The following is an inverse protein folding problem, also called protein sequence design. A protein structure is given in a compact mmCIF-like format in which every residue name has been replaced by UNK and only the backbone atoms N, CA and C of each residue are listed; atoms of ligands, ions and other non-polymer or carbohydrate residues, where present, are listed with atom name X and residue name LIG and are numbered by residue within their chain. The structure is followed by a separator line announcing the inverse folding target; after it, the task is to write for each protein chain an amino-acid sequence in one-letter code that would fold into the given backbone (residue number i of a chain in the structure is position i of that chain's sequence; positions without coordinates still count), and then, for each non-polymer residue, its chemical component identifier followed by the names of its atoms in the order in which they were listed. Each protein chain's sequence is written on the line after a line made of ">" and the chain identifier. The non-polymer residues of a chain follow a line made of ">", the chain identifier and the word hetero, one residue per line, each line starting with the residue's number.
data_IF_080816849362
#
_entry.id   IF_080816849362
#
_cell.length_a   1.000
_cell.length_b   1.000
_cell.length_c   1.000
_cell.angle_alpha   90.00
_cell.angle_beta   90.00
_cell.angle_gamma   90.00
#
_symmetry.space_group_name_H-M   'P 1'
#
loop_
_entity.id
_entity.type
_entity.pdbx_description
1 polymer ?
#
# COMPACT_ATOMS: atom_id res chain seq x y z
N UNK A 1 -19.93 12.39 -20.29
CA UNK A 1 -20.67 11.33 -21.71
C UNK A 1 -18.58 10.85 -22.31
N UNK A 2 -18.24 11.67 -22.94
CA UNK A 2 -16.53 11.86 -23.55
C UNK A 2 -16.06 10.88 -22.69
N UNK A 3 -15.75 10.90 -21.13
CA UNK A 3 -14.86 10.39 -20.77
C UNK A 3 -15.29 9.14 -20.00
N UNK A 4 -16.75 8.83 -19.96
CA UNK A 4 -17.07 7.57 -19.55
C UNK A 4 -16.83 7.00 -20.69
N UNK A 5 -16.85 6.59 -21.98
CA UNK A 5 -17.12 6.33 -23.22
C UNK A 5 -15.53 5.88 -23.41
N UNK A 6 -14.51 6.92 -23.37
CA UNK A 6 -13.30 6.75 -23.13
C UNK A 6 -12.75 5.56 -21.84
N UNK A 7 -13.21 5.20 -20.64
CA UNK A 7 -12.84 4.65 -19.97
C UNK A 7 -13.41 3.30 -20.07
N UNK A 8 -14.55 3.08 -20.92
CA UNK A 8 -15.33 1.96 -21.28
C UNK A 8 -14.73 1.19 -22.47
N UNK A 9 -14.07 2.12 -23.19
CA UNK A 9 -13.20 1.55 -24.55
C UNK A 9 -12.17 0.96 -24.26
N UNK A 10 -11.22 2.19 -23.00
CA UNK A 10 -9.99 1.84 -22.74
C UNK A 10 -10.01 0.36 -21.46
N UNK A 11 -11.08 0.05 -20.78
CA UNK A 11 -11.74 -1.34 -20.06
C UNK A 11 -11.67 -2.74 -20.84
N UNK A 12 -12.34 -2.17 -22.06
CA UNK A 12 -12.85 -3.38 -23.52
C UNK A 12 -11.47 -4.04 -24.12
N UNK A 13 -10.80 -2.57 -24.33
CA UNK A 13 -9.51 -3.06 -24.61
C UNK A 13 -8.33 -4.16 -24.29
N UNK A 14 -8.33 -3.28 -23.08
CA UNK A 14 -7.53 -4.20 -21.96
C UNK A 14 -7.86 -5.33 -21.45
N UNK A 15 -9.06 -5.66 -21.54
CA UNK A 15 -9.68 -7.33 -21.03
C UNK A 15 -9.15 -7.96 -22.00
N UNK A 16 -9.32 -7.85 -23.57
CA UNK A 16 -8.93 -8.09 -24.86
C UNK A 16 -8.32 -8.15 -24.85
N UNK A 17 -7.08 -7.73 -24.71
CA UNK A 17 -4.78 -8.03 -24.28
C UNK A 17 -4.94 -9.05 -23.19
N UNK A 18 -5.63 -8.99 -22.47
CA UNK A 18 -5.58 -9.74 -21.08
C UNK A 18 -5.59 -10.99 -21.65
N UNK A 19 -6.78 -11.36 -22.36
CA UNK A 19 -7.38 -12.50 -22.77
C UNK A 19 -6.61 -12.87 -23.71
N UNK A 20 -5.97 -12.38 -24.88
CA UNK A 20 -5.01 -12.90 -25.93
C UNK A 20 -3.53 -12.75 -25.32
N UNK A 21 -3.28 -12.44 -24.17
CA UNK A 21 -1.96 -12.95 -23.76
C UNK A 21 -1.88 -13.93 -22.96
N UNK A 22 -3.09 -14.69 -21.88
CA UNK A 22 -3.19 -15.42 -21.23
C UNK A 22 -3.82 -17.12 -22.32
N UNK A 23 -3.94 -16.50 -23.06
CA UNK A 23 -4.57 -17.70 -24.59
C UNK A 23 -3.09 -18.14 -24.93
N UNK A 24 -2.07 -16.89 -25.35
CA UNK A 24 -0.72 -17.20 -25.60
C UNK A 24 0.26 -18.33 -24.91
N UNK A 25 -0.43 -18.12 -23.39
CA UNK A 25 0.19 -18.76 -22.40
C UNK A 25 0.44 -20.25 -21.84
N UNK A 26 -1.12 -20.43 -22.25
CA UNK A 26 -2.10 -21.77 -22.72
C UNK A 26 -1.52 -22.27 -23.25
N UNK A 27 -1.23 -22.08 -24.50
CA UNK A 27 -0.55 -22.58 -26.01
C UNK A 27 0.55 -23.37 -25.60
N UNK A 28 1.60 -22.09 -24.86
CA UNK A 28 3.01 -21.92 -24.91
C UNK A 28 3.32 -23.01 -23.56
N UNK A 29 2.52 -23.56 -23.17
CA UNK A 29 1.94 -24.14 -21.77
C UNK A 29 2.71 -24.08 -20.25
N UNK A 30 2.82 -22.45 -20.36
CA UNK A 30 3.22 -21.93 -19.44
C UNK A 30 1.84 -22.21 -18.04
N UNK A 31 0.78 -22.16 -18.47
CA UNK A 31 -0.75 -21.75 -18.03
C UNK A 31 -0.80 -23.04 -18.06
N UNK A 32 -2.01 -24.39 -17.41
CA UNK A 32 -2.38 -25.34 -17.19
C UNK A 32 -3.96 -24.70 -17.54
N UNK A 33 -4.83 -25.19 -19.10
CA UNK A 33 -5.97 -24.23 -19.17
C UNK A 33 -7.18 -24.74 -18.03
N UNK A 34 -7.00 -25.84 -16.83
CA UNK A 34 -7.68 -25.44 -15.91
C UNK A 34 -7.82 -24.89 -14.94
N UNK A 35 -6.41 -24.00 -14.78
CA UNK A 35 -5.78 -22.94 -13.83
C UNK A 35 -6.10 -21.29 -15.11
N UNK A 36 -6.21 -21.52 -16.06
CA UNK A 36 -6.56 -20.47 -16.99
C UNK A 36 -8.23 -20.23 -16.76
N UNK A 37 -8.73 -20.87 -16.43
CA UNK A 37 -10.15 -20.98 -17.17
C UNK A 37 -11.05 -19.61 -16.53
N UNK A 38 -10.66 -20.23 -14.81
CA UNK A 38 -11.19 -19.01 -14.12
C UNK A 38 -10.87 -17.41 -14.67
N UNK A 39 -9.62 -17.23 -14.83
CA UNK A 39 -9.24 -15.74 -15.32
C UNK A 39 -10.02 -15.44 -16.87
N UNK A 40 -9.96 -16.15 -17.86
CA UNK A 40 -10.58 -16.25 -18.89
C UNK A 40 -11.93 -15.79 -18.57
N UNK A 41 -12.92 -16.39 -17.83
CA UNK A 41 -14.32 -16.51 -17.86
C UNK A 41 -14.20 -14.95 -16.97
N UNK A 42 -13.40 -14.55 -16.34
CA UNK A 42 -13.14 -12.98 -15.80
C UNK A 42 -12.99 -12.09 -16.57
N UNK A 43 -11.74 -12.06 -17.91
CA UNK A 43 -11.83 -11.11 -18.78
C UNK A 43 -12.30 -11.04 -20.13
N UNK A 44 -13.06 -12.04 -20.14
CA UNK A 44 -14.64 -12.13 -21.23
C UNK A 44 -15.70 -11.33 -20.39
N UNK A 45 -15.98 -11.61 -19.33
CA UNK A 45 -17.04 -10.62 -18.46
C UNK A 45 -16.88 -9.34 -18.63
N UNK A 46 -15.90 -9.09 -18.57
CA UNK A 46 -15.34 -7.93 -18.22
C UNK A 46 -15.74 -6.94 -20.08
N UNK A 47 -14.78 -7.68 -20.71
CA UNK A 47 -14.69 -7.27 -22.19
C UNK A 47 -16.21 -6.92 -22.40
N UNK A 48 -17.07 -8.17 -22.33
CA UNK A 48 -18.37 -8.00 -22.97
C UNK A 48 -19.08 -7.04 -21.95
N UNK A 49 -19.31 -6.34 -20.92
CA UNK A 49 -19.87 -6.19 -19.90
C UNK A 49 -19.35 -4.57 -20.39
N UNK A 50 -18.30 -4.36 -20.75
CA UNK A 50 -17.46 -2.73 -21.17
C UNK A 50 -17.89 -2.27 -22.37
N UNK A 51 -18.08 -3.84 -23.58
CA UNK A 51 -18.51 -3.53 -24.84
C UNK A 51 -20.23 -2.93 -25.25
N UNK A 52 -21.25 -3.95 -24.02
CA UNK A 52 -22.51 -3.60 -23.57
C UNK A 52 -22.66 -2.20 -23.53
N UNK A 53 -21.76 -1.87 -22.66
CA UNK A 53 -21.77 -0.29 -21.94
C UNK A 53 -21.92 0.85 -22.84
N UNK A 54 -20.54 0.48 -23.70
CA UNK A 54 -20.59 1.38 -24.96
C UNK A 54 -21.24 1.09 -25.49
N UNK A 55 -21.96 0.64 -26.48
CA UNK A 55 -23.12 0.44 -27.06
C UNK A 55 -24.93 1.15 -26.94
N UNK A 56 -24.86 0.93 -25.56
CA UNK A 56 -25.97 1.26 -24.70
C UNK A 56 -25.51 3.30 -24.38
N UNK A 57 -24.58 3.40 -24.54
CA UNK A 57 -23.61 5.12 -24.06
C UNK A 57 -23.90 5.36 -25.87
N UNK A 58 -24.04 4.79 -26.87
CA UNK A 58 -24.35 5.46 -28.22
C UNK A 58 -25.40 6.17 -28.24
N UNK A 59 -26.81 5.31 -27.51
CA UNK A 59 -28.42 5.97 -27.76
C UNK A 59 -28.69 6.79 -27.25
N UNK A 60 -28.00 7.61 -26.17
CA UNK A 60 -28.51 8.70 -25.51
C UNK A 60 -27.48 10.21 -24.98
N UNK A 61 -27.62 10.73 -26.57
CA UNK A 61 -26.92 11.97 -26.62
C UNK A 61 -28.69 12.92 -26.84
N UNK A 62 -29.05 13.95 -26.40
CA UNK A 62 -28.73 15.47 -26.39
C UNK A 62 -28.63 16.39 -25.26
N UNK A 63 -27.43 17.41 -25.60
CA UNK A 63 -27.88 18.98 -25.26
C UNK A 63 -27.81 19.61 -23.76
N UNK A 64 -26.63 19.87 -23.43
CA UNK A 64 -25.95 21.03 -22.78
C UNK A 64 -27.04 21.47 -21.39
N UNK A 65 -26.37 22.73 -21.09
CA UNK A 65 -25.68 22.62 -19.62
C UNK A 65 -26.57 23.68 -18.34
N UNK A 66 -26.25 23.14 -16.92
CA UNK A 66 -26.44 24.42 -15.51
C UNK A 66 -25.35 24.02 -14.64
N UNK A 67 -24.80 24.66 -14.13
CA UNK A 67 -23.30 25.85 -13.64
C UNK A 67 -24.18 25.46 -11.70
N UNK A 68 -23.00 25.58 -10.83
CA UNK A 68 -22.56 24.42 -10.10
C UNK A 68 -23.09 24.43 -9.11
N UNK A 69 -23.03 23.40 -7.76
CA UNK A 69 -23.01 23.20 -6.36
C UNK A 69 -21.88 22.59 -5.68
N UNK A 70 -20.99 23.39 -5.00
CA UNK A 70 -19.60 23.07 -4.18
C UNK A 70 -20.33 21.76 -3.28
N UNK A 71 -19.73 20.75 -3.66
CA UNK A 71 -19.95 19.83 -2.17
C UNK A 71 -18.64 19.13 -1.63
N UNK A 72 -17.67 19.42 -0.41
CA UNK A 72 -17.17 18.86 0.08
C UNK A 72 -16.78 17.07 0.23
N UNK A 73 -16.74 16.26 -0.70
CA UNK A 73 -16.69 15.35 -0.83
C UNK A 73 -16.08 14.52 -1.51
N UNK A 74 -14.25 15.26 -2.00
CA UNK A 74 -13.17 14.63 -2.91
C UNK A 74 -12.20 14.04 -2.23
N UNK A 75 -12.17 14.35 -0.62
CA UNK A 75 -11.38 13.34 -0.21
C UNK A 75 -11.02 11.90 -0.45
N UNK A 76 -12.18 10.90 -0.14
CA UNK A 76 -12.56 10.02 0.03
C UNK A 76 -12.30 9.08 -0.84
N UNK A 77 -12.94 9.99 -2.24
CA UNK A 77 -12.49 9.78 -3.64
C UNK A 77 -10.52 8.96 -3.91
N UNK A 78 -9.75 9.89 -3.56
CA UNK A 78 -8.51 9.91 -3.69
C UNK A 78 -6.94 8.49 -3.01
N UNK A 79 -8.11 7.85 -1.90
CA UNK A 79 -7.42 7.11 -1.18
C UNK A 79 -7.84 5.63 -1.75
N UNK A 80 -8.77 5.76 -2.41
CA UNK A 80 -9.59 4.30 -3.43
C UNK A 80 -8.57 3.87 -4.83
N UNK A 81 -8.64 5.49 -5.49
CA UNK A 81 -7.26 5.07 -6.50
C UNK A 81 -6.05 4.94 -6.36
N UNK A 82 -5.64 5.48 -5.32
CA UNK A 82 -4.20 5.39 -4.65
C UNK A 82 -3.77 3.70 -4.44
N UNK A 83 -4.59 3.09 -4.09
CA UNK A 83 -5.45 1.83 -3.84
C UNK A 83 -4.85 0.81 -4.86
N UNK A 84 -5.51 1.15 -5.90
CA UNK A 84 -5.43 0.51 -7.23
C UNK A 84 -4.47 0.52 -7.98
N UNK A 85 -4.17 1.80 -8.17
CA UNK A 85 -2.55 1.72 -8.59
C UNK A 85 -1.17 1.48 -7.60
N UNK A 86 -1.47 1.10 -6.70
CA UNK A 86 -0.78 0.09 -5.85
C UNK A 86 -0.47 -1.38 -6.61
N UNK A 87 -2.19 -1.81 -6.47
CA UNK A 87 -2.05 -3.11 -7.05
C UNK A 87 -1.45 -3.54 -8.48
N UNK A 88 -1.88 -2.56 -9.13
CA UNK A 88 -1.40 -2.26 -10.65
C UNK A 88 0.16 -2.27 -11.04
N UNK A 89 1.01 -1.15 -10.15
CA UNK A 89 1.99 -0.71 -10.05
C UNK A 89 3.36 -2.29 -9.71
N UNK A 90 2.64 -3.22 -7.98
CA UNK A 90 3.50 -4.38 -8.36
C UNK A 90 3.06 -5.42 -9.15
N UNK A 91 2.47 -5.38 -9.87
CA UNK A 91 2.27 -6.48 -11.12
C UNK A 91 3.43 -6.09 -12.30
N UNK A 92 3.61 -4.71 -12.70
CA UNK A 92 4.18 -4.54 -13.39
C UNK A 92 5.84 -3.94 -13.67
N UNK A 93 6.32 -4.92 -12.92
CA UNK A 93 7.79 -4.06 -12.56
C UNK A 93 8.41 -5.48 -11.70
N UNK A 94 9.28 -6.02 -12.65
CA UNK A 94 10.64 -7.02 -12.72
C UNK A 94 11.77 -5.80 -12.69
N UNK A 95 12.51 -6.38 -11.53
CA UNK A 95 14.20 -5.84 -11.62
C UNK A 95 14.62 -4.01 -11.36
N UNK A 96 14.50 -3.48 -10.12
CA UNK A 96 15.11 -2.99 -9.91
C UNK A 96 15.39 -3.05 -7.92
N UNK A 97 15.89 -3.83 -7.58
CA UNK A 97 15.50 -4.27 -6.11
C UNK A 97 17.00 -3.48 -6.06
N UNK A 98 16.70 -2.19 -5.28
CA UNK A 98 17.61 -1.30 -4.17
C UNK A 98 18.02 -2.14 -3.26
N UNK A 99 18.97 -1.78 -2.69
CA UNK A 99 19.42 -2.36 -1.04
C UNK A 99 18.49 -2.24 -0.36
N UNK A 100 18.19 -3.18 0.38
CA UNK A 100 17.02 -2.78 1.57
C UNK A 100 17.45 -1.88 2.34
N UNK A 101 16.60 -1.03 2.29
CA UNK A 101 17.24 -0.01 4.30
C UNK A 101 17.25 -0.68 5.18
N UNK A 102 18.43 -1.55 6.18
CA UNK A 102 18.65 -2.34 7.12
C UNK A 102 17.89 -1.22 8.02
N UNK A 103 16.99 -2.66 8.69
CA UNK A 103 16.38 -2.15 10.42
C UNK A 103 15.10 -1.47 10.72
N UNK A 104 14.19 -1.56 9.88
CA UNK A 104 12.87 -1.67 11.14
C UNK A 104 13.14 -1.77 12.34
N UNK A 105 12.35 -1.06 13.62
CA UNK A 105 12.71 -1.65 14.72
C UNK A 105 11.59 -2.74 14.96
N UNK A 106 12.09 -4.16 15.43
CA UNK A 106 10.71 -4.59 16.02
C UNK A 106 10.33 -4.12 16.67
N UNK A 107 9.42 -3.06 16.43
CA UNK A 107 8.34 -2.85 17.60
C UNK A 107 7.05 -4.18 17.59
N UNK A 108 7.34 -5.11 18.83
CA UNK A 108 6.28 -5.99 19.20
C UNK A 108 5.42 -5.19 19.68
N UNK A 109 4.22 -5.70 19.10
CA UNK A 109 2.72 -5.18 18.51
C UNK A 109 2.51 -4.80 20.38
N UNK A 110 2.56 -3.72 20.96
CA UNK A 110 1.98 -3.58 22.11
C UNK A 110 1.04 -2.63 22.00
N UNK A 111 -0.21 -2.90 21.05
CA UNK A 111 -1.42 -2.62 21.96
C UNK A 111 -1.68 -2.51 23.24
N UNK A 112 -1.74 -2.08 24.04
CA UNK A 112 -1.56 -1.99 25.54
C UNK A 112 -1.88 -2.87 26.53
N UNK A 113 -0.49 -3.70 26.86
CA UNK A 113 -0.70 -4.79 27.80
C UNK A 113 -1.74 -4.49 28.95
N UNK A 114 -2.83 -5.06 28.60
CA UNK A 114 -3.85 -5.45 29.78
C UNK A 114 -4.00 -6.77 29.72
N UNK A 115 -2.88 -7.47 30.13
CA UNK A 115 -3.28 -8.75 30.17
C UNK A 115 -3.76 -9.56 29.42
N UNK A 116 -3.13 -9.97 28.37
CA UNK A 116 -3.42 -11.07 27.53
C UNK A 116 -3.10 -12.13 28.25
N UNK A 117 -3.53 -13.61 28.31
CA UNK A 117 -2.93 -14.52 28.82
C UNK A 117 -2.03 -15.08 27.76
N UNK A 118 -1.06 -15.57 28.52
CA UNK A 118 0.51 -15.88 27.49
C UNK A 118 -0.30 -16.67 26.39
N UNK A 119 0.04 -16.42 25.25
CA UNK A 119 -0.65 -17.62 23.90
C UNK A 119 -0.53 -19.20 24.03
N UNK A 120 -1.24 -19.93 23.85
CA UNK A 120 -0.48 -21.37 24.14
C UNK A 120 0.18 -21.68 23.15
N UNK A 121 0.62 -21.00 22.22
CA UNK A 121 1.62 -21.79 20.80
C UNK A 121 2.50 -20.27 20.67
N UNK A 122 3.34 -20.90 20.34
CA UNK A 122 4.77 -19.86 19.25
C UNK A 122 3.96 -19.23 18.16
N UNK A 123 3.93 -17.97 18.24
CA UNK A 123 3.32 -17.12 17.28
C UNK A 123 4.50 -17.15 15.87
N UNK A 124 5.50 -17.72 16.26
CA UNK A 124 6.57 -17.94 15.15
C UNK A 124 6.03 -18.81 14.24
N UNK A 125 5.54 -20.03 14.60
CA UNK A 125 5.00 -21.24 14.26
C UNK A 125 3.30 -21.04 13.54
N UNK A 126 2.30 -20.33 13.43
CA UNK A 126 1.03 -19.72 13.38
C UNK A 126 1.61 -19.90 11.73
N UNK A 127 0.78 -20.27 10.75
CA UNK A 127 1.13 -19.89 9.17
C UNK A 127 0.55 -18.89 8.99
N UNK A 128 0.30 -18.01 7.62
CA UNK A 128 -0.10 -17.03 7.40
C UNK A 128 -1.36 -17.80 7.04
N UNK A 129 -1.58 -18.77 6.66
CA UNK A 129 -3.12 -19.07 5.96
C UNK A 129 -4.09 -19.16 7.73
N UNK A 130 -3.76 -19.66 8.60
CA UNK A 130 -3.98 -19.65 9.78
C UNK A 130 -4.57 -18.46 10.69
N UNK A 131 -3.78 -17.14 10.19
CA UNK A 131 -4.26 -16.16 10.58
C UNK A 131 -4.55 -15.24 10.08
N UNK A 132 -5.18 -15.46 8.70
CA UNK A 132 -5.57 -15.48 7.55
C UNK A 132 -7.49 -15.73 8.39
N UNK A 133 -7.22 -16.75 8.69
CA UNK A 133 -8.58 -16.97 9.16
C UNK A 133 -9.31 -16.71 10.10
N UNK A 134 -8.24 -16.32 11.34
CA UNK A 134 -8.36 -15.57 12.30
C UNK A 134 -8.74 -14.01 11.98
N UNK A 135 -7.95 -13.86 11.11
CA UNK A 135 -8.36 -12.26 10.88
C UNK A 135 -9.73 -12.06 9.76
N UNK A 136 -10.54 -12.97 8.91
CA UNK A 136 -11.58 -13.22 8.26
C UNK A 136 -13.26 -13.34 9.09
N UNK A 137 -12.50 -14.29 10.78
CA UNK A 137 -13.67 -14.41 11.53
C UNK A 137 -13.93 -13.30 12.29
N UNK A 138 -12.59 -12.25 12.63
CA UNK A 138 -12.81 -11.23 13.24
C UNK A 138 -12.41 -9.84 12.63
N UNK A 139 -13.19 -9.39 11.39
CA UNK A 139 -13.07 -8.71 10.83
C UNK A 139 -13.15 -6.91 10.83
N UNK A 140 -13.47 -6.62 12.76
CA UNK A 140 -13.55 -5.57 12.84
C UNK A 140 -12.17 -5.43 13.91
N UNK A 141 -10.99 -6.59 14.19
CA UNK A 141 -10.16 -6.00 14.71
C UNK A 141 -8.84 -6.04 14.25
N UNK A 142 -9.24 -4.68 13.45
CA UNK A 142 -8.04 -3.68 12.55
C UNK A 142 -6.63 -3.89 13.44
N UNK A 143 -6.16 -4.17 14.19
CA UNK A 143 -4.99 -4.04 14.68
C UNK A 143 -4.50 -5.90 14.26
N UNK A 144 -5.12 -6.54 14.26
CA UNK A 144 -4.66 -8.02 13.78
C UNK A 144 -4.64 -8.29 12.43
N UNK A 145 -5.33 -7.58 11.34
CA UNK A 145 -5.17 -7.27 10.24
C UNK A 145 -3.73 -6.17 9.97
N UNK A 146 -3.69 -5.20 10.62
CA UNK A 146 -2.15 -4.56 10.52
C UNK A 146 -1.01 -5.71 10.68
N UNK A 147 -1.04 -6.28 12.12
CA UNK A 147 0.22 -7.07 12.09
C UNK A 147 0.31 -8.11 10.82
N UNK A 148 -0.96 -9.01 10.33
CA UNK A 148 -0.27 -9.92 9.47
C UNK A 148 0.12 -9.22 8.08
N UNK A 149 -0.47 -7.97 7.60
CA UNK A 149 -0.17 -7.08 6.63
C UNK A 149 1.24 -6.52 6.84
N UNK A 150 2.08 -6.24 7.92
CA UNK A 150 3.18 -5.94 8.27
C UNK A 150 3.89 -7.28 8.10
N UNK A 151 3.85 -8.37 8.72
CA UNK A 151 4.32 -9.60 8.68
C UNK A 151 4.68 -10.41 6.96
N UNK A 152 3.44 -9.97 6.14
CA UNK A 152 3.68 -10.12 4.62
C UNK A 152 4.41 -8.84 4.11
N UNK A 153 4.58 -7.73 4.57
CA UNK A 153 5.37 -7.05 4.13
C UNK A 153 6.87 -7.20 4.70
N UNK A 154 6.98 -7.54 5.27
CA UNK A 154 8.81 -8.41 5.75
C UNK A 154 9.07 -9.90 5.17
N UNK A 155 7.93 -10.56 4.82
CA UNK A 155 8.24 -11.42 3.76
C UNK A 155 8.19 -11.17 2.16
N UNK A 156 8.32 -9.56 2.36
CA UNK A 156 8.29 -9.31 0.51
C UNK A 156 6.96 -9.72 -0.22
N UNK A 157 5.96 -10.27 0.16
CA UNK A 157 4.69 -10.30 0.11
C UNK A 157 4.04 -9.09 -0.26
N UNK A 158 4.72 -8.11 -1.24
CA UNK A 158 3.84 -6.92 -1.15
C UNK A 158 2.05 -6.64 -1.38
N UNK A 159 1.64 -7.91 -2.76
CA UNK A 159 0.38 -7.64 -2.93
C UNK A 159 -0.15 -8.07 -1.69
N UNK A 160 -0.25 -9.19 -1.08
CA UNK A 160 -1.00 -9.59 0.53
C UNK A 160 -0.68 -8.67 1.28
N UNK A 161 -0.02 -7.95 1.36
CA UNK A 161 0.24 -6.56 2.14
C UNK A 161 -0.77 -5.54 1.80
N UNK A 162 -0.30 -5.47 0.97
CA UNK A 162 -0.99 -4.36 0.59
C UNK A 162 -2.97 -4.64 0.10
N UNK A 163 -3.12 -5.90 0.06
CA UNK A 163 -4.87 -5.58 0.48
C UNK A 163 -4.94 -5.83 1.50
N UNK A 164 -4.65 -6.10 2.87
CA UNK A 164 -4.59 -6.13 4.27
C UNK A 164 -4.61 -4.71 4.43
N UNK A 165 -3.61 -3.83 3.73
CA UNK A 165 -3.63 -2.48 4.79
C UNK A 165 -4.84 -1.34 3.81
N UNK A 166 -4.78 -1.97 2.51
CA UNK A 166 -6.30 -1.72 2.06
C UNK A 166 -7.57 -1.60 2.62
N UNK A 167 -7.68 -3.27 3.24
CA UNK A 167 -8.96 -3.45 3.80
C UNK A 167 -8.81 -3.00 4.98
N UNK A 168 -7.95 -2.68 5.82
CA UNK A 168 -7.76 -1.69 7.31
C UNK A 168 -8.26 -0.20 6.89
N UNK A 169 -7.90 0.18 5.59
CA UNK A 169 -7.49 1.61 5.63
C UNK A 169 -9.45 1.78 5.17
N UNK A 170 -9.99 1.06 4.30
CA UNK A 170 -11.34 0.93 3.86
C UNK A 170 -12.01 0.81 5.43
N UNK A 171 -11.62 0.46 6.53
CA UNK A 171 -13.13 0.10 7.61
C UNK A 171 -12.33 1.31 8.86
N UNK A 172 -11.21 1.82 8.51
CA UNK A 172 -10.75 3.17 9.58
C UNK A 172 -9.94 3.57 8.32
N UNK A 173 -10.42 4.79 7.66
CA UNK A 173 -9.15 5.36 7.33
C UNK A 173 -8.29 6.34 8.34
N UNK A 174 -9.23 6.65 9.14
CA UNK A 174 -7.83 7.82 9.95
C UNK A 174 -7.26 7.02 10.10
N UNK A 175 -7.49 5.63 10.55
CA UNK A 175 -6.05 4.93 11.10
C UNK A 175 -4.69 4.94 11.02
N UNK A 176 -3.79 5.66 12.07
CA UNK A 176 -2.16 6.69 11.95
C UNK A 176 -1.15 5.38 11.59
N UNK A 177 -2.17 3.89 12.44
CA UNK A 177 -0.80 3.04 12.49
C UNK A 177 -1.25 2.21 10.48
N UNK A 178 -2.01 2.25 10.35
CA UNK A 178 -2.52 1.54 8.92
C UNK A 178 -1.92 2.36 7.87
N UNK A 179 -2.42 3.96 8.20
CA UNK A 179 -1.26 4.89 7.07
C UNK A 179 -0.01 4.94 6.83
N UNK A 180 0.45 4.60 8.36
CA UNK A 180 2.23 4.76 8.37
C UNK A 180 2.79 3.88 7.59
N UNK A 181 1.97 2.66 7.89
CA UNK A 181 2.36 1.13 7.83
C UNK A 181 2.62 0.98 5.56
N UNK A 182 0.85 1.56 5.35
CA UNK A 182 1.01 1.55 4.10
C UNK A 182 1.82 2.52 3.45
N UNK A 183 2.13 3.38 4.07
CA UNK A 183 3.43 4.36 3.39
C UNK A 183 4.83 3.85 3.38
N UNK A 184 4.78 3.06 4.56
CA UNK A 184 6.12 1.92 4.27
C UNK A 184 6.16 0.69 3.48
N UNK A 185 4.96 0.33 3.21
CA UNK A 185 4.53 -0.38 2.00
C UNK A 185 4.95 0.29 0.45
N UNK A 186 4.68 1.26 0.80
CA UNK A 186 4.92 2.36 -0.80
C UNK A 186 6.22 2.17 -0.94
N UNK A 187 7.21 2.72 -0.28
CA UNK A 187 8.56 2.77 -0.33
C UNK A 187 9.28 1.72 -0.90
N UNK A 188 8.21 0.31 -0.13
CA UNK A 188 8.97 -0.68 -1.04
C UNK A 188 8.88 -1.01 -2.23
N UNK A 189 8.19 -0.67 -2.68
CA UNK A 189 7.44 -0.58 -3.94
C UNK A 189 8.18 0.52 -4.94
N UNK A 190 9.11 1.14 -4.13
CA UNK A 190 9.24 2.47 -5.23
C UNK A 190 8.06 3.66 -5.47
N UNK A 191 7.76 3.87 -4.81
CA UNK A 191 6.43 4.97 -4.65
C UNK A 191 7.10 6.07 -3.26
N UNK A 192 8.27 6.62 -3.35
CA UNK A 192 8.65 7.67 -2.22
C UNK A 192 7.53 8.35 -2.43
N UNK A 193 7.51 9.28 -3.46
CA UNK A 193 6.37 10.65 -2.56
C UNK A 193 4.87 10.20 -2.29
N UNK A 194 4.41 9.16 -2.83
CA UNK A 194 3.34 8.60 -2.18
C UNK A 194 3.72 8.37 -0.63
N UNK A 195 4.18 7.09 -0.27
CA UNK A 195 5.00 7.08 1.18
C UNK A 195 4.92 8.42 2.02
N UNK A 196 5.71 9.27 1.26
CA UNK A 196 5.65 10.74 1.93
C UNK A 196 4.05 11.14 2.42
N UNK A 197 3.50 11.15 1.91
CA UNK A 197 1.81 11.65 1.61
C UNK A 197 1.10 10.97 2.60
N UNK A 198 1.41 9.31 3.07
CA UNK A 198 0.62 8.31 3.91
C UNK A 198 1.45 8.76 5.24
N UNK A 199 2.78 8.92 5.42
CA UNK A 199 3.12 8.87 6.54
C UNK A 199 2.89 10.45 7.44
N UNK A 200 3.01 11.46 6.30
CA UNK A 200 2.27 12.40 6.78
C UNK A 200 0.74 12.66 7.36
N UNK A 201 0.13 12.04 6.61
CA UNK A 201 -1.24 11.61 7.39
C UNK A 201 -0.84 11.53 8.51
N UNK A 202 -0.52 9.85 8.75
CA UNK A 202 0.03 9.62 9.98
C UNK A 202 0.45 10.44 11.51
N UNK A 203 1.31 10.83 10.44
CA UNK A 203 1.85 12.06 11.69
C UNK A 203 1.07 13.20 12.59
N UNK A 204 -0.14 13.70 11.35
CA UNK A 204 -1.10 14.57 11.94
C UNK A 204 -2.22 14.39 12.68
N UNK A 205 -1.87 13.17 13.14
CA UNK A 205 -3.17 11.84 14.27
C UNK A 205 -2.87 12.98 15.41
N UNK A 206 -4.07 13.04 16.43
CA UNK A 206 -3.59 13.73 17.60
C UNK A 206 -2.85 13.00 18.43
N UNK A 207 -2.48 11.23 17.90
CA UNK A 207 -2.03 10.76 19.05
C UNK A 207 -0.54 9.84 17.69
N UNK A 208 0.64 10.51 17.45
CA UNK A 208 1.00 9.94 15.87
C UNK A 208 1.92 8.67 16.61
N UNK A 209 1.66 7.08 15.84
CA UNK A 209 2.47 5.77 16.59
C UNK A 209 4.51 6.53 15.81
N UNK A 210 5.05 6.19 16.68
CA UNK A 210 6.35 6.57 16.71
C UNK A 210 6.78 6.04 15.69
N UNK A 211 6.47 4.91 14.83
CA UNK A 211 6.68 4.80 13.46
C UNK A 211 7.12 5.36 12.48
N UNK A 212 6.19 5.92 12.56
CA UNK A 212 5.44 6.76 10.93
C UNK A 212 6.98 7.85 11.45
N UNK A 213 7.27 8.34 12.34
CA UNK A 213 8.67 9.31 12.35
C UNK A 213 10.20 8.42 11.44
N UNK A 214 9.91 7.19 11.97
CA UNK A 214 10.86 6.15 11.62
C UNK A 214 10.79 6.28 10.04
N UNK A 215 9.68 5.80 9.81
CA UNK A 215 9.35 5.40 8.47
C UNK A 215 9.59 7.24 7.08
N UNK A 216 9.08 8.09 7.82
CA UNK A 216 9.10 9.38 7.06
C UNK A 216 10.77 9.56 7.15
N UNK A 217 11.31 9.38 8.13
CA UNK A 217 13.15 9.46 7.49
C UNK A 217 13.60 9.03 6.82
N UNK A 218 12.87 7.31 6.75
CA UNK A 218 13.43 6.87 5.60
C UNK A 218 13.08 7.08 4.36
N UNK A 219 12.09 7.36 4.07
CA UNK A 219 11.53 7.55 2.98
C UNK A 219 12.22 9.14 2.45
N UNK A 220 12.15 9.98 3.62
CA UNK A 220 12.92 11.17 2.94
C UNK A 220 14.54 11.02 2.62
N UNK A 221 14.89 9.82 3.16
CA UNK A 221 16.55 9.84 3.29
C UNK A 221 16.84 8.81 1.98
N UNK A 222 16.17 7.74 1.62
CA UNK A 222 16.25 6.77 0.74
C UNK A 222 15.16 6.61 -0.71
N UNK A 223 14.47 7.32 -0.47
CA UNK A 223 13.26 7.41 -1.27
C UNK A 223 13.19 8.44 -1.97
N UNK A 224 13.30 9.95 -1.85
CA UNK A 224 13.13 11.08 -2.05
C UNK A 224 15.03 12.37 -1.91
N UNK A 225 16.28 11.31 -1.30
CA UNK A 225 17.39 11.46 -1.34
C UNK A 225 17.25 13.06 -0.42
N UNK A 226 16.73 13.36 0.63
CA UNK A 226 16.22 14.14 0.75
C UNK A 226 16.96 14.19 2.57
N UNK A 227 17.99 14.67 2.32
CA UNK A 227 18.45 14.45 3.86
C UNK A 227 18.35 14.99 4.99
N UNK A 228 18.21 16.38 4.32
CA UNK A 228 17.24 17.76 5.31
C UNK A 228 16.43 17.11 5.84
N UNK A 229 15.62 16.86 5.57
CA UNK A 229 13.86 16.28 6.22
C UNK A 229 14.34 15.19 7.06
N UNK A 230 15.16 13.90 6.34
CA UNK A 230 15.35 13.13 7.53
C UNK A 230 16.00 13.53 8.48
N UNK A 231 16.80 14.53 8.52
CA UNK A 231 17.28 14.97 10.11
C UNK A 231 16.61 15.28 10.71
N UNK A 232 16.04 16.45 10.27
CA UNK A 232 14.86 16.89 11.29
C UNK A 232 13.60 15.99 11.73
N UNK A 233 13.46 14.99 11.23
CA UNK A 233 12.52 14.34 11.37
C UNK A 233 13.09 13.52 12.54
N UNK A 234 14.86 12.75 12.42
CA UNK A 234 15.29 12.16 12.71
C UNK A 234 15.21 12.71 14.70
N UNK A 235 15.73 14.44 14.31
CA UNK A 235 15.69 14.67 15.82
C UNK A 235 14.63 14.83 16.70
N UNK A 236 13.69 14.78 15.88
CA UNK A 236 12.07 15.14 16.72
C UNK A 236 11.53 13.96 16.81
N UNK A 237 11.88 12.37 16.43
CA UNK A 237 12.00 11.10 16.71
C UNK A 237 12.61 11.14 18.27
N UNK A 238 14.05 11.57 18.77
CA UNK A 238 14.61 11.79 19.41
C UNK A 238 14.46 12.25 20.80
N UNK A 239 13.54 13.40 20.36
CA UNK A 239 13.01 14.14 21.47
C UNK A 239 12.03 13.36 22.47
N UNK A 240 11.57 12.12 21.84
CA UNK A 240 10.40 11.29 22.31
C UNK A 240 11.47 10.15 23.11
N UNK A 241 11.13 9.46 24.65
CA UNK A 241 11.27 8.50 25.24
C UNK A 241 11.76 7.15 24.61
N UNK A 242 12.66 7.14 24.24
CA UNK A 242 13.35 5.97 23.16
C UNK A 242 14.34 4.82 24.20
N UNK A 243 13.74 3.40 23.37
CA UNK A 243 14.63 2.34 24.31
C UNK A 243 15.96 2.96 23.35
N UNK A 244 17.39 2.10 24.40
CA UNK A 244 18.34 2.48 24.08
C UNK A 244 18.89 2.03 22.92
N UNK A 245 17.98 0.66 22.47
CA UNK A 245 18.19 0.05 21.34
C UNK A 245 17.96 0.96 20.00
N UNK A 246 17.12 1.59 20.55
CA UNK A 246 16.29 2.29 19.18
C UNK A 246 16.62 3.67 19.11
N UNK A 247 17.03 4.35 20.34
CA UNK A 247 18.43 5.52 20.23
C UNK A 247 19.18 5.53 19.24
N UNK A 248 19.88 3.65 19.23
CA UNK A 248 20.97 3.71 18.80
C UNK A 248 21.01 3.43 17.06
N UNK A 249 19.78 3.19 17.01
CA UNK A 249 19.09 2.95 15.29
C UNK A 249 19.24 4.66 14.52
N UNK A 250 18.28 5.45 15.46
CA UNK A 250 18.07 6.50 15.01
C UNK A 250 19.17 7.52 14.98
N UNK A 251 20.59 7.11 15.87
CA UNK A 251 21.96 8.08 15.53
C UNK A 251 22.40 7.38 14.05
N UNK A 252 22.43 6.22 14.26
CA UNK A 252 22.96 5.74 13.55
C UNK A 252 22.68 6.16 11.72
N UNK A 253 21.23 6.03 11.27
CA UNK A 253 20.38 6.71 10.33
C UNK A 253 20.80 8.14 10.23
N UNK A 254 20.74 9.26 11.23
CA UNK A 254 21.23 10.35 11.51
C UNK A 254 22.70 10.21 10.69
N UNK A 255 23.73 9.21 11.49
CA UNK A 255 24.55 9.78 10.74
C UNK A 255 24.94 9.64 8.99
N UNK A 256 24.41 8.59 8.84
CA UNK A 256 24.00 8.41 7.19
C UNK A 256 23.21 9.71 5.92
N UNK A 257 22.60 10.49 7.14
CA UNK A 257 21.74 11.49 6.36
C UNK A 257 23.12 12.87 6.66
N UNK A 258 24.00 12.80 7.29
CA UNK A 258 24.40 13.73 7.47
C UNK A 258 25.61 13.94 6.59
N UNK A 259 26.34 12.43 6.36
CA UNK A 259 26.94 12.68 5.31
C UNK A 259 26.41 12.80 3.89
N UNK A 260 25.24 12.09 3.48
CA UNK A 260 24.42 12.85 2.27
C UNK A 260 24.52 14.16 2.30
N UNK A 261 23.84 14.82 3.54
CA UNK A 261 23.83 15.90 3.27
C UNK A 261 25.26 16.93 2.76
N UNK A 262 26.15 16.38 3.62
CA UNK A 262 27.84 16.74 3.52
C UNK A 262 28.46 16.66 1.99
N UNK A 263 27.60 15.53 0.88
CA UNK A 263 28.05 15.58 -0.59
C UNK A 263 27.01 16.17 -1.12
N UNK A 264 25.60 16.56 -0.99
CA UNK A 264 25.39 17.21 -1.94
C UNK A 264 25.60 18.60 -1.58
N UNK A 265 26.14 19.14 -0.56
CA UNK A 265 26.23 20.75 -0.78
C UNK A 265 28.07 21.26 -0.88
N UNK A 266 28.81 19.61 -1.66
CA UNK A 266 30.10 19.98 -2.21
C UNK A 266 30.13 20.20 -3.54
#
# INVERSE_FOLDING_TARGET
>A
MSGERARLQELADQALRDLAGLDRQVDDGEIPDAAAAGLRDRYETTAARALAALDTAEEHSPSEPRKPRRSRGRLAAYALTAIAAVIAAAVLLPLSVGERPEGGFVTGNELGASAAPPLSRDPATISNAELETVVADNPGVIGMRLALAQRFTEQGDYERAAEHYAEALRRDPGNPAAQAHFGWLLLQVGRPVEAMEWVDRALDAAQPPLDALWFKANIALHGLDDPNTALATLERMRQRDLPPTVAQQVDKLAAVARQRQEEAGR
#
